data_IF_193873583822
#
_entry.id   IF_193873583822
#
_cell.length_a   1.000
_cell.length_b   1.000
_cell.length_c   1.000
_cell.angle_alpha   90.00
_cell.angle_beta   90.00
_cell.angle_gamma   90.00
#
_symmetry.space_group_name_H-M   'P 1'
#
loop_
_entity.id
_entity.type
_entity.pdbx_description
1 polymer ?
#
# COMPACT_ATOMS: atom_id res chain seq x y z
N UNK A 1 -19.75 -24.78 -27.69
CA UNK A 1 -18.34 -24.95 -28.27
C UNK A 1 -17.94 -26.21 -27.59
N UNK A 2 -17.16 -26.95 -27.59
CA UNK A 2 -16.96 -28.60 -27.49
C UNK A 2 -15.76 -28.75 -26.24
N UNK A 3 -15.79 -28.95 -24.81
CA UNK A 3 -15.11 -28.92 -23.87
C UNK A 3 -13.59 -29.62 -24.00
N UNK A 4 -12.55 -28.79 -23.82
CA UNK A 4 -10.97 -29.27 -24.72
C UNK A 4 -10.74 -30.96 -23.39
N UNK A 5 -11.40 -31.23 -22.41
CA UNK A 5 -10.36 -31.91 -21.40
C UNK A 5 -11.75 -33.39 -21.36
N UNK A 6 -12.99 -32.90 -21.60
CA UNK A 6 -14.14 -34.15 -21.72
C UNK A 6 -15.19 -34.54 -22.84
N UNK A 7 -14.80 -33.23 -23.95
CA UNK A 7 -15.07 -33.55 -25.30
C UNK A 7 -17.02 -32.79 -25.56
N UNK A 8 -17.36 -32.49 -24.04
CA UNK A 8 -18.86 -32.38 -23.37
C UNK A 8 -19.52 -30.65 -24.36
N UNK A 9 -20.33 -30.69 -25.00
CA UNK A 9 -21.13 -29.46 -25.58
C UNK A 9 -21.10 -28.73 -24.46
N UNK A 10 -20.55 -27.43 -24.31
CA UNK A 10 -20.86 -25.87 -23.64
C UNK A 10 -21.48 -25.13 -24.17
N UNK A 11 -22.65 -24.37 -23.19
CA UNK A 11 -22.82 -23.29 -23.56
C UNK A 11 -21.82 -22.21 -23.37
N UNK A 12 -21.86 -21.00 -24.54
CA UNK A 12 -21.11 -19.98 -24.55
C UNK A 12 -21.10 -18.97 -23.38
N UNK A 13 -20.37 -18.78 -22.76
CA UNK A 13 -20.19 -18.23 -21.65
C UNK A 13 -19.58 -19.19 -20.70
N UNK A 14 -20.00 -20.17 -19.90
CA UNK A 14 -20.09 -20.93 -19.22
C UNK A 14 -18.71 -20.97 -18.60
N UNK A 15 -17.98 -20.68 -17.13
CA UNK A 15 -17.19 -20.73 -16.35
C UNK A 15 -16.39 -21.76 -16.26
N UNK A 16 -17.59 -23.18 -16.15
CA UNK A 16 -16.74 -23.89 -15.56
C UNK A 16 -17.43 -25.34 -16.48
N UNK A 17 -17.16 -26.12 -16.45
CA UNK A 17 -17.75 -27.67 -17.09
C UNK A 17 -18.69 -28.20 -16.24
N UNK A 18 -19.93 -28.79 -16.63
CA UNK A 18 -20.57 -29.14 -15.84
C UNK A 18 -20.13 -30.68 -15.57
N UNK A 19 -19.85 -31.23 -16.79
CA UNK A 19 -19.24 -32.46 -16.58
C UNK A 19 -18.13 -33.54 -16.09
N UNK A 20 -16.77 -32.46 -15.72
CA UNK A 20 -15.47 -32.42 -15.73
C UNK A 20 -14.90 -31.44 -14.93
N UNK A 21 -15.11 -30.57 -14.50
CA UNK A 21 -14.96 -29.41 -13.47
C UNK A 21 -14.16 -28.34 -14.27
N UNK A 22 -13.47 -28.72 -15.18
CA UNK A 22 -12.18 -27.73 -15.59
C UNK A 22 -13.42 -26.07 -16.33
N UNK A 23 -12.59 -24.81 -15.76
CA UNK A 23 -12.88 -23.86 -16.01
C UNK A 23 -12.20 -23.74 -17.66
N UNK A 24 -13.15 -23.13 -18.70
CA UNK A 24 -13.30 -23.07 -19.82
C UNK A 24 -13.20 -21.49 -20.45
N UNK A 25 -13.54 -20.51 -19.43
CA UNK A 25 -13.15 -19.21 -19.79
C UNK A 25 -12.20 -18.73 -18.72
N UNK A 26 -10.83 -18.33 -19.23
CA UNK A 26 -9.88 -17.72 -18.15
C UNK A 26 -10.62 -16.07 -17.91
N UNK A 27 -11.04 -15.89 -16.72
CA UNK A 27 -11.65 -15.24 -16.53
C UNK A 27 -11.24 -13.75 -16.63
N UNK A 28 -12.12 -12.82 -17.62
CA UNK A 28 -11.38 -11.87 -18.16
C UNK A 28 -11.48 -11.04 -17.63
N UNK A 29 -11.07 -10.62 -16.13
CA UNK A 29 -10.93 -9.59 -15.37
C UNK A 29 -10.41 -7.70 -16.08
N UNK A 30 -11.76 -6.83 -15.79
CA UNK A 30 -10.65 -5.75 -16.84
C UNK A 30 -9.57 -5.67 -16.07
N UNK A 31 -8.40 -4.84 -16.77
CA UNK A 31 -6.86 -4.91 -16.82
C UNK A 31 -6.92 -4.30 -15.18
N UNK A 32 -7.70 -2.94 -15.15
CA UNK A 32 -8.01 -2.21 -13.78
C UNK A 32 -8.05 -3.25 -12.54
N UNK A 33 -8.96 -3.78 -12.37
CA UNK A 33 -9.51 -5.14 -11.34
C UNK A 33 -8.39 -6.23 -11.10
N UNK A 34 -7.60 -6.62 -11.85
CA UNK A 34 -6.64 -7.52 -11.97
C UNK A 34 -6.14 -7.34 -10.63
N UNK A 35 -5.81 -8.51 -9.76
CA UNK A 35 -5.34 -9.16 -8.42
C UNK A 35 -4.19 -8.32 -8.85
N UNK A 36 -3.64 -8.08 -7.55
CA UNK A 36 -1.37 -7.65 -7.15
C UNK A 36 -1.67 -9.07 -6.82
N UNK A 37 -0.13 -9.64 -7.48
CA UNK A 37 0.43 -10.88 -6.88
C UNK A 37 0.58 -10.59 -5.22
N UNK A 38 1.15 -11.15 -4.47
CA UNK A 38 1.60 -11.12 -2.48
C UNK A 38 2.95 -10.21 -2.94
N UNK A 39 4.01 -11.02 -3.76
CA UNK A 39 4.82 -10.23 -4.06
C UNK A 39 4.98 -8.75 -4.58
N UNK A 40 4.17 -8.20 -5.31
CA UNK A 40 3.70 -7.07 -5.80
C UNK A 40 3.45 -6.04 -4.89
N UNK A 41 2.88 -6.43 -3.62
CA UNK A 41 2.85 -5.70 -2.42
C UNK A 41 4.04 -5.68 -1.63
N UNK A 42 5.14 -6.51 -1.59
CA UNK A 42 6.19 -6.39 -0.72
C UNK A 42 6.94 -5.53 -1.58
N UNK A 43 6.90 -5.42 -3.30
CA UNK A 43 7.94 -4.72 -3.66
C UNK A 43 7.44 -3.18 -3.42
N UNK A 44 6.32 -2.91 -3.58
CA UNK A 44 5.91 -1.61 -3.50
C UNK A 44 5.94 -1.20 -1.87
N UNK A 45 5.70 -1.77 -0.75
CA UNK A 45 6.30 -1.68 0.64
C UNK A 45 8.05 -0.99 0.43
N UNK A 46 8.57 -2.13 0.10
CA UNK A 46 10.18 -1.10 0.39
C UNK A 46 9.97 -0.22 -1.03
N UNK A 47 9.75 -0.58 -1.96
CA UNK A 47 9.99 1.29 -2.89
C UNK A 47 8.90 2.10 -2.17
N UNK A 48 7.78 2.52 -1.30
CA UNK A 48 7.50 3.45 -0.69
C UNK A 48 8.40 3.85 0.20
N UNK A 49 9.22 2.51 1.08
CA UNK A 49 10.24 3.38 2.16
C UNK A 49 11.12 4.17 1.52
N UNK A 50 11.24 4.48 0.58
CA UNK A 50 12.67 5.05 -0.01
C UNK A 50 11.65 6.69 0.21
N UNK A 51 12.48 7.47 0.26
CA UNK A 51 11.44 8.76 0.60
C UNK A 51 11.54 9.39 -0.29
N UNK A 52 12.64 9.81 -1.34
CA UNK A 52 12.33 10.43 -2.78
C UNK A 52 11.49 9.79 -3.73
N UNK A 53 12.15 8.32 -4.06
CA UNK A 53 11.69 7.95 -5.80
C UNK A 53 10.25 6.99 -4.95
N UNK A 54 10.10 6.39 -3.67
CA UNK A 54 9.13 6.05 -3.35
C UNK A 54 7.62 6.96 -3.30
N UNK A 55 7.87 8.39 -2.93
CA UNK A 55 7.04 9.51 -3.08
C UNK A 55 6.69 9.57 -4.27
N UNK A 56 7.51 9.63 -5.01
CA UNK A 56 6.82 10.51 -6.36
C UNK A 56 6.21 8.97 -6.66
N UNK A 57 6.60 7.84 -6.87
CA UNK A 57 5.37 6.93 -7.44
C UNK A 57 4.27 6.39 -6.50
N UNK A 58 4.18 6.85 -5.04
CA UNK A 58 3.27 6.81 -4.61
C UNK A 58 2.02 7.87 -5.13
N UNK A 59 2.70 9.11 -5.60
CA UNK A 59 1.86 10.33 -5.83
C UNK A 59 1.10 9.62 -7.45
N UNK A 60 1.93 8.95 -8.68
CA UNK A 60 1.94 8.72 -8.99
C UNK A 60 1.06 7.84 -9.58
N UNK A 61 0.86 6.58 -8.41
CA UNK A 61 -0.14 5.56 -8.15
C UNK A 61 -1.43 5.72 -8.18
N UNK A 62 -1.18 6.98 -7.22
CA UNK A 62 -2.49 7.71 -6.35
C UNK A 62 -3.39 8.28 -7.44
N UNK A 63 -2.89 9.11 -7.74
CA UNK A 63 -3.13 9.85 -8.93
C UNK A 63 -3.56 9.65 -10.36
N UNK A 64 -2.71 8.67 -10.71
CA UNK A 64 -2.63 8.28 -12.21
C UNK A 64 -3.84 7.51 -12.45
N UNK A 65 -4.30 8.14 -13.88
CA UNK A 65 -5.65 7.72 -14.66
C UNK A 65 -5.87 6.14 -14.62
N UNK A 66 -4.57 5.63 -15.08
CA UNK A 66 -4.24 4.20 -16.03
C UNK A 66 -4.37 3.13 -15.57
N UNK A 67 -4.11 3.56 -13.95
CA UNK A 67 -3.25 1.93 -12.63
C UNK A 67 -4.77 1.14 -12.28
N UNK A 68 -4.53 -0.05 -11.94
CA UNK A 68 -5.23 -0.89 -11.03
C UNK A 68 -5.56 0.12 -9.81
N UNK A 69 -7.26 -0.30 -9.59
CA UNK A 69 -8.07 0.05 -8.84
C UNK A 69 -7.45 -0.36 -7.51
N UNK A 70 -6.75 -1.41 -7.12
CA UNK A 70 -5.92 -2.22 -6.05
C UNK A 70 -4.45 -1.27 -5.65
N UNK A 71 -3.74 -1.04 -6.51
CA UNK A 71 -2.76 -0.16 -6.48
C UNK A 71 -2.99 1.28 -6.05
N UNK A 72 -4.08 1.65 -7.11
CA UNK A 72 -4.24 3.51 -6.32
C UNK A 72 -4.82 3.07 -4.91
N UNK A 73 -5.51 2.39 -4.43
CA UNK A 73 -5.71 2.29 -2.73
C UNK A 73 -4.83 2.00 -2.22
N UNK A 74 -3.97 1.28 -2.51
CA UNK A 74 -3.08 1.06 -1.62
C UNK A 74 -1.86 2.48 -1.55
N UNK A 75 -2.12 3.12 -3.04
CA UNK A 75 -0.84 3.97 -2.75
C UNK A 75 -1.46 5.33 -2.13
N UNK A 76 -2.99 5.41 -1.96
CA UNK A 76 -3.73 6.45 -1.24
C UNK A 76 -3.73 6.50 -0.12
N UNK A 77 -3.41 4.94 0.86
CA UNK A 77 -3.35 4.43 2.10
C UNK A 77 -2.36 5.05 2.54
N UNK A 78 -1.01 4.87 1.57
CA UNK A 78 0.00 5.15 2.03
C UNK A 78 0.31 6.27 2.22
N UNK A 79 -0.09 6.99 1.01
CA UNK A 79 -0.14 8.82 1.54
C UNK A 79 -0.79 9.44 2.83
N UNK A 80 -2.09 8.60 2.70
CA UNK A 80 -2.29 9.29 4.52
C UNK A 80 -1.70 8.89 6.04
N UNK A 81 -1.00 7.63 5.56
CA UNK A 81 -0.10 6.84 6.72
C UNK A 81 1.31 7.97 6.87
N UNK A 82 1.62 8.42 5.56
CA UNK A 82 3.10 8.90 5.62
C UNK A 82 2.82 10.74 5.90
N UNK A 83 1.57 11.16 6.11
CA UNK A 83 0.86 12.30 6.59
C UNK A 83 0.71 12.37 8.14
N UNK A 84 0.20 11.21 8.68
CA UNK A 84 -0.03 10.59 9.84
C UNK A 84 1.64 10.69 10.86
N UNK A 85 2.22 10.18 9.87
CA UNK A 85 3.71 9.99 10.53
C UNK A 85 4.73 11.03 10.57
N UNK A 86 4.50 12.30 9.59
CA UNK A 86 5.04 13.38 9.51
C UNK A 86 4.31 14.20 10.72
N UNK A 87 2.79 14.45 11.00
CA UNK A 87 2.49 14.89 12.43
C UNK A 87 2.57 14.67 13.28
N UNK A 88 2.99 12.91 13.76
CA UNK A 88 3.53 12.75 14.73
C UNK A 88 5.30 12.77 15.27
N UNK A 89 5.48 13.18 14.16
CA UNK A 89 7.30 13.16 13.76
C UNK A 89 7.37 14.52 14.60
N UNK A 90 6.56 15.40 14.28
CA UNK A 90 6.25 16.90 14.48
C UNK A 90 6.07 17.15 15.65
N UNK A 91 5.33 16.72 16.67
CA UNK A 91 4.52 16.67 17.68
C UNK A 91 5.61 16.01 18.42
N UNK A 92 6.18 15.10 18.66
CA UNK A 92 7.63 14.51 18.83
C UNK A 92 8.51 15.11 19.14
N UNK A 93 9.08 15.97 18.35
CA UNK A 93 10.45 16.86 18.30
C UNK A 93 9.98 18.57 18.69
N UNK A 94 8.66 18.66 18.92
CA UNK A 94 8.50 20.12 19.10
C UNK A 94 8.15 19.68 20.91
N UNK A 95 8.16 18.13 21.66
CA UNK A 95 7.81 17.69 22.58
C UNK A 95 9.55 17.54 23.29
N UNK A 96 10.30 17.33 22.44
CA UNK A 96 11.94 17.28 22.77
C UNK A 96 12.32 18.55 23.22
N UNK A 97 12.17 19.50 22.01
CA UNK A 97 12.66 20.77 22.30
C UNK A 97 11.79 21.44 23.40
N UNK A 98 10.60 21.46 23.51
CA UNK A 98 9.88 21.74 25.25
C UNK A 98 11.27 21.75 26.48
N UNK A 99 11.00 20.23 26.41
CA UNK A 99 11.66 19.55 27.54
C UNK A 99 13.13 19.88 27.69
N UNK A 100 13.83 19.89 26.86
CA UNK A 100 15.23 20.58 26.88
C UNK A 100 15.25 21.71 27.18
N UNK A 101 14.41 22.47 26.98
CA UNK A 101 14.88 23.78 27.51
C UNK A 101 14.43 24.16 28.84
N UNK A 102 13.09 23.33 29.81
CA UNK A 102 13.01 23.41 30.81
C UNK A 102 14.13 22.88 31.61
N UNK A 103 15.20 22.50 31.97
CA UNK A 103 16.31 22.22 32.59
C UNK A 103 17.35 22.87 32.53
N UNK A 104 17.73 23.37 32.07
CA UNK A 104 18.76 24.34 32.42
C UNK A 104 18.77 24.65 34.39
N UNK A 105 17.97 24.93 34.27
CA UNK A 105 17.37 25.24 35.97
C UNK A 105 17.68 24.67 37.25
N UNK A 106 17.78 23.54 37.05
CA UNK A 106 17.58 22.22 37.60
C UNK A 106 19.11 22.33 38.35
N UNK A 107 20.17 22.54 37.04
CA UNK A 107 22.15 22.10 37.02
C UNK A 107 22.77 23.31 37.87
N UNK A 108 21.75 24.68 37.69
CA UNK A 108 22.58 26.08 38.27
C UNK A 108 22.28 25.82 40.16
N UNK A 109 20.80 25.32 40.16
CA UNK A 109 20.54 25.56 41.65
C UNK A 109 21.39 24.45 42.60
N UNK A 110 22.09 23.45 42.03
CA UNK A 110 22.19 22.06 42.68
C UNK A 110 24.03 23.12 42.73
N UNK A 111 24.47 23.42 41.99
CA UNK A 111 25.60 24.28 42.11
C UNK A 111 26.32 25.56 43.00
N UNK A 112 25.09 25.60 43.23
CA UNK A 112 25.15 27.29 44.66
C UNK A 112 24.92 26.06 45.82
N UNK A 113 24.16 25.57 45.89
CA UNK A 113 24.36 24.67 47.44
C UNK A 113 25.71 23.52 48.06
N UNK A 114 26.41 24.30 47.32
CA UNK A 114 27.67 23.13 47.46
C UNK A 114 28.83 24.23 47.87
#
# INVERSE_FOLDING_TARGET
>A
MNCPNCGSYMHEGTTYCSHCGVQTIPTQVPVEYKPITPWGYVGYYILYQIPLIGFIIMLINAFGSNTNVHLKNLSRCYLILYIIAVVIYVIYFALIIIGISASPEFAYSACISV
#
